data_IF_458336711823
#
_entry.id   IF_458336711823
#
_cell.length_a   1.000
_cell.length_b   1.000
_cell.length_c   1.000
_cell.angle_alpha   90.00
_cell.angle_beta   90.00
_cell.angle_gamma   90.00
#
_symmetry.space_group_name_H-M   'P 1'
#
loop_
_entity.id
_entity.type
_entity.pdbx_description
1 polymer ?
#
# COMPACT_ATOMS: atom_id res chain seq x y z
N UNK A 1 9.51 11.31 -1.47
CA UNK A 1 8.87 9.82 -2.23
C UNK A 1 7.48 10.02 -1.14
N UNK A 2 6.18 9.77 -2.02
CA UNK A 2 4.75 9.01 -1.52
C UNK A 2 5.12 7.77 -1.24
N UNK A 3 4.48 6.94 0.22
CA UNK A 3 4.39 5.62 0.01
C UNK A 3 2.51 5.65 0.49
N UNK A 4 2.49 4.31 0.12
CA UNK A 4 1.29 3.84 0.35
C UNK A 4 1.30 2.96 1.65
N UNK A 5 0.74 3.09 2.82
CA UNK A 5 0.98 1.72 4.25
C UNK A 5 -0.31 0.93 3.51
N UNK A 6 0.17 -0.08 4.24
CA UNK A 6 -0.19 -1.03 4.19
C UNK A 6 -0.54 -1.58 5.91
N UNK A 7 -1.47 -1.51 6.75
CA UNK A 7 -1.90 -2.05 8.15
C UNK A 7 -2.15 -3.51 7.53
N UNK A 8 -1.04 -4.61 8.16
CA UNK A 8 -1.21 -5.87 7.96
C UNK A 8 -1.80 -7.05 8.68
N UNK A 9 -2.75 -7.11 9.06
CA UNK A 9 -2.71 -8.40 10.47
C UNK A 9 -2.13 -9.88 10.41
N UNK A 10 -1.32 -10.14 11.50
CA UNK A 10 -0.21 -11.61 11.19
C UNK A 10 -1.19 -12.69 10.74
N UNK A 11 -2.18 -12.62 10.11
CA UNK A 11 -3.05 -13.86 9.80
C UNK A 11 -2.81 -13.26 7.99
N UNK A 12 -2.76 -12.68 8.04
CA UNK A 12 -3.02 -12.45 6.57
C UNK A 12 -1.38 -12.14 5.83
N UNK A 13 -0.23 -12.45 6.22
CA UNK A 13 0.99 -12.65 5.68
C UNK A 13 0.88 -13.00 4.21
N UNK A 14 0.42 -13.63 3.71
CA UNK A 14 -0.02 -14.05 2.32
C UNK A 14 0.16 -12.47 1.28
N UNK A 15 -0.99 -11.48 2.03
CA UNK A 15 -0.89 -10.33 0.99
C UNK A 15 0.60 -9.64 0.81
N UNK A 16 1.08 -9.38 1.68
CA UNK A 16 2.80 -9.00 1.44
C UNK A 16 3.02 -9.96 0.55
N UNK A 17 3.29 -11.32 0.57
CA UNK A 17 4.28 -12.00 -0.21
C UNK A 17 3.70 -11.95 -2.08
N UNK A 18 2.06 -11.95 -1.91
CA UNK A 18 1.40 -11.12 -2.95
C UNK A 18 2.31 -9.80 -3.47
N UNK A 19 2.53 -8.42 -3.40
CA UNK A 19 3.06 -7.29 -3.18
C UNK A 19 4.49 -7.35 -3.37
N UNK A 20 5.17 -8.19 -2.74
CA UNK A 20 6.77 -8.65 -2.82
C UNK A 20 6.72 -9.08 -4.39
N UNK A 21 6.26 -9.94 -4.98
CA UNK A 21 6.38 -11.30 -5.55
C UNK A 21 6.50 -9.89 -7.36
N UNK A 22 5.32 -8.82 -6.68
CA UNK A 22 5.37 -7.72 -7.71
C UNK A 22 6.83 -7.07 -7.95
N UNK A 23 7.86 -7.19 -7.34
CA UNK A 23 8.78 -6.46 -6.73
C UNK A 23 8.63 -5.02 -6.37
N UNK A 24 7.49 -5.00 -5.83
CA UNK A 24 7.22 -3.75 -5.13
C UNK A 24 8.37 -3.49 -3.79
N UNK A 25 8.95 -2.43 -3.64
CA UNK A 25 10.02 -2.29 -2.33
C UNK A 25 9.03 -2.17 -1.36
N UNK A 26 9.33 -2.25 -0.28
CA UNK A 26 8.28 -2.32 1.24
C UNK A 26 9.51 -2.11 2.22
N UNK A 27 8.81 -1.41 2.74
CA UNK A 27 9.62 -1.18 4.37
C UNK A 27 8.95 -1.51 5.16
N UNK A 28 9.42 -2.49 6.39
CA UNK A 28 8.33 -2.31 7.54
C UNK A 28 8.50 -1.38 8.32
N UNK A 29 7.56 -0.85 9.51
CA UNK A 29 7.50 -0.23 10.68
C UNK A 29 6.99 -0.59 11.82
N UNK A 30 7.71 -0.94 12.78
CA UNK A 30 7.10 -1.49 13.75
C UNK A 30 6.49 0.02 14.80
N UNK A 31 5.35 0.34 14.05
CA UNK A 31 4.54 1.87 14.51
C UNK A 31 4.18 1.33 15.86
N UNK A 32 4.87 2.25 17.28
CA UNK A 32 4.22 1.86 18.67
C UNK A 32 3.13 2.95 18.05
N UNK A 33 2.72 3.62 17.72
CA UNK A 33 1.74 4.33 17.75
C UNK A 33 0.08 4.21 16.97
N UNK A 34 -0.08 2.95 17.10
CA UNK A 34 -1.54 2.70 16.79
C UNK A 34 -2.33 2.05 17.96
N UNK A 35 -3.08 3.22 19.01
CA UNK A 35 -3.86 2.20 19.66
C UNK A 35 -4.05 0.86 19.83
N UNK A 36 -3.39 0.13 20.93
CA UNK A 36 -4.30 -0.54 21.21
C UNK A 36 -4.23 -2.16 20.89
N UNK A 37 -3.57 -2.22 19.88
CA UNK A 37 -3.19 -3.80 19.34
C UNK A 37 -2.37 -4.04 18.39
N UNK A 38 -1.57 -4.58 19.37
CA UNK A 38 -0.13 -5.00 18.80
C UNK A 38 -0.03 -6.03 17.95
N UNK A 39 -0.81 -6.54 17.03
CA UNK A 39 -1.05 -7.65 16.21
C UNK A 39 -1.21 -6.65 14.31
N UNK A 40 -0.75 -5.52 14.62
CA UNK A 40 -0.66 -5.17 13.32
C UNK A 40 0.34 -4.55 12.55
N UNK A 41 1.09 -5.19 11.83
CA UNK A 41 2.34 -4.42 11.52
C UNK A 41 1.74 -3.29 10.34
N UNK A 42 2.94 -2.34 10.08
CA UNK A 42 2.70 -1.39 9.13
C UNK A 42 3.92 -1.86 8.25
N UNK A 43 3.41 -1.19 6.71
CA UNK A 43 4.44 -1.47 5.99
C UNK A 43 3.99 -0.64 5.14
N UNK A 44 5.26 0.74 4.63
CA UNK A 44 5.31 1.13 3.83
C UNK A 44 5.74 0.57 2.50
N UNK A 45 5.10 0.83 0.82
CA UNK A 45 4.65 0.17 -0.25
C UNK A 45 5.43 1.24 -1.25
N UNK A 46 6.52 1.44 -1.54
CA UNK A 46 6.94 2.05 -2.55
C UNK A 46 6.29 1.76 -4.12
N UNK A 47 5.69 2.81 -4.86
CA UNK A 47 4.55 3.11 -5.44
C UNK A 47 5.40 3.40 -7.03
N UNK A 48 5.65 2.01 -8.10
CA UNK A 48 6.46 2.65 -9.09
C UNK A 48 5.33 2.55 -10.43
N UNK A 49 5.79 3.36 -11.57
CA UNK A 49 4.29 2.93 -12.65
C UNK A 49 4.26 1.66 -13.21
N UNK A 50 5.38 1.13 -12.80
CA UNK A 50 5.36 -0.49 -13.56
C UNK A 50 4.33 -1.89 -12.64
N UNK A 51 4.27 -1.12 -11.21
CA UNK A 51 3.83 -1.94 -10.31
C UNK A 51 2.33 -2.01 -10.16
N UNK A 52 1.76 -0.81 -11.06
CA UNK A 52 0.00 -0.32 -10.45
C UNK A 52 -0.55 -1.20 -11.46
N UNK A 53 -0.59 -1.94 -12.38
CA UNK A 53 -1.13 -2.57 -13.21
C UNK A 53 -1.38 -4.21 -12.14
N UNK A 54 -0.62 -4.50 -11.39
CA UNK A 54 -0.33 -5.88 -10.49
C UNK A 54 -0.91 -5.30 -9.61
N UNK A 55 -0.70 -4.50 -8.87
CA UNK A 55 -1.05 -4.06 -7.36
C UNK A 55 -2.65 -3.48 -7.49
N UNK A 56 -3.28 -2.96 -8.01
CA UNK A 56 -4.51 -2.43 -8.36
C UNK A 56 -5.31 -4.08 -8.04
N UNK A 57 -5.67 -5.02 -8.80
CA UNK A 57 -6.57 -5.84 -8.50
C UNK A 57 -5.93 -6.80 -7.03
N UNK A 58 -4.57 -6.53 -6.39
CA UNK A 58 -4.40 -7.22 -5.10
C UNK A 58 -4.92 -6.32 -4.04
N UNK A 59 -4.94 -4.80 -4.17
CA UNK A 59 -5.48 -3.95 -3.30
C UNK A 59 -7.14 -4.22 -3.10
N UNK A 60 -7.62 -3.93 -4.07
CA UNK A 60 -8.79 -3.98 -4.87
C UNK A 60 -9.63 -5.69 -4.03
N UNK A 61 -8.82 -6.85 -3.92
CA UNK A 61 -9.30 -7.72 -3.43
C UNK A 61 -9.60 -7.68 -1.79
N UNK A 62 -7.87 -7.33 -1.69
CA UNK A 62 -7.77 -7.50 0.23
C UNK A 62 -8.70 -6.04 0.52
N UNK A 63 -9.30 -5.22 0.28
CA UNK A 63 -10.62 -4.44 0.54
C UNK A 63 -11.77 -5.21 1.25
N UNK A 64 -11.67 -6.04 0.01
CA UNK A 64 -12.91 -7.05 0.34
C UNK A 64 -12.93 -8.09 1.26
N UNK A 65 -11.66 -8.52 1.28
CA UNK A 65 -11.56 -10.09 1.58
C UNK A 65 -11.45 -9.65 3.44
N UNK A 66 -10.23 -8.86 3.54
CA UNK A 66 -9.25 -8.62 5.13
C UNK A 66 -10.53 -7.49 5.76
N UNK A 67 -10.70 -7.88 6.91
CA UNK A 67 -11.38 -7.49 7.59
C UNK A 67 -10.38 -6.59 8.84
N UNK A 68 -9.48 -7.05 9.09
CA UNK A 68 -8.42 -5.84 9.65
C UNK A 68 -7.27 -5.36 8.97
N UNK A 69 -6.76 -5.73 7.65
CA UNK A 69 -5.77 -5.12 6.92
C UNK A 69 -6.47 -4.55 5.81
N UNK A 70 -5.92 -3.40 5.99
CA UNK A 70 -6.38 -2.10 5.69
C UNK A 70 -5.07 -1.14 4.53
N UNK A 71 -5.32 -0.64 3.19
CA UNK A 71 -4.92 0.42 2.61
C UNK A 71 -5.18 1.86 2.70
N UNK A 72 -4.03 2.60 3.38
CA UNK A 72 -4.23 3.21 3.82
C UNK A 72 -3.20 4.66 2.64
N UNK A 73 -3.67 5.74 2.03
CA UNK A 73 -2.76 6.99 1.24
C UNK A 73 -3.20 7.93 2.15
N UNK A 74 -1.96 8.87 3.03
CA UNK A 74 -1.80 10.23 3.44
C UNK A 74 -2.44 9.82 4.75
N UNK A 75 -3.02 9.08 5.36
CA UNK A 75 -4.03 8.78 6.68
C UNK A 75 -5.33 8.27 6.47
N UNK A 76 -5.52 8.29 5.17
CA UNK A 76 -7.03 7.95 4.51
C UNK A 76 -7.57 6.45 3.85
N UNK A 77 -8.18 5.80 4.46
CA UNK A 77 -8.43 4.65 4.64
C UNK A 77 -9.13 4.61 3.20
N UNK A 78 -8.19 3.14 2.48
CA UNK A 78 -9.23 2.94 0.79
C UNK A 78 -10.29 2.21 1.35
N UNK A 79 -10.89 1.42 1.53
CA UNK A 79 -12.30 0.93 2.35
C UNK A 79 -12.73 1.64 1.17
N UNK A 80 -13.66 0.45 0.37
CA UNK A 80 -14.93 0.76 -0.33
C UNK A 80 -14.59 1.60 -1.44
N UNK A 81 -13.17 2.08 -1.66
CA UNK A 81 -12.89 2.36 -3.12
C UNK A 81 -12.92 1.27 -4.10
N UNK A 82 -13.40 1.85 -5.71
CA UNK A 82 -13.54 1.29 -6.50
C UNK A 82 -11.72 0.75 -7.03
N UNK A 83 -11.74 -0.44 -8.19
CA UNK A 83 -10.88 0.00 -8.84
C UNK A 83 -10.09 1.14 -9.64
N UNK A 84 -11.01 1.73 -10.27
CA UNK A 84 -10.51 2.87 -10.89
C UNK A 84 -9.99 3.95 -9.71
N UNK A 85 -10.92 3.73 -8.71
CA UNK A 85 -10.28 4.56 -7.62
C UNK A 85 -8.87 4.44 -7.05
N UNK A 86 -8.78 2.92 -6.97
CA UNK A 86 -7.26 2.71 -6.33
C UNK A 86 -6.40 3.04 -7.59
N UNK A 87 -6.85 2.50 -8.57
CA UNK A 87 -5.49 2.43 -9.81
C UNK A 87 -5.55 4.05 -10.23
N UNK A 88 -6.45 5.08 -9.57
CA UNK A 88 -6.21 6.63 -10.04
C UNK A 88 -5.19 6.70 -8.63
N UNK A 89 -5.35 6.89 -7.09
CA UNK A 89 -4.46 7.00 -6.64
C UNK A 89 -2.89 6.39 -6.46
N UNK A 90 -3.00 5.04 -6.91
CA UNK A 90 -1.52 4.63 -7.24
C UNK A 90 -0.68 5.61 -8.34
N UNK A 91 -1.45 5.71 -9.50
CA UNK A 91 -0.69 6.31 -10.39
C UNK A 91 -0.20 8.04 -10.01
N UNK A 92 -1.27 8.33 -8.91
CA UNK A 92 -0.47 10.02 -8.28
C UNK A 92 0.56 10.12 -7.50
N UNK A 93 0.47 8.57 -6.70
CA UNK A 93 1.76 8.28 -6.07
C UNK A 93 2.77 7.87 -6.85
N UNK A 94 2.56 7.15 -7.79
CA UNK A 94 3.83 6.77 -8.78
C UNK A 94 4.67 8.08 -9.66
N UNK A 95 3.30 9.14 -10.11
CA UNK A 95 3.86 10.19 -10.58
C UNK A 95 4.71 11.52 -9.84
N UNK A 96 4.07 11.21 -8.50
CA UNK A 96 5.39 12.01 -7.37
C UNK A 96 6.50 11.52 -7.18
N UNK A 97 6.29 10.54 -7.26
CA UNK A 97 7.44 9.77 -6.88
C UNK A 97 8.62 9.99 -8.03
N UNK A 98 8.15 9.87 -9.38
CA UNK A 98 8.97 9.97 -10.22
C UNK A 98 9.25 11.56 -10.63
N UNK A 99 8.76 12.19 -10.28
CA UNK A 99 9.07 13.73 -10.60
C UNK A 99 10.04 14.15 -9.37
N UNK A 100 10.04 14.04 -7.98
CA UNK A 100 10.99 13.94 -7.56
C UNK A 100 12.32 13.14 -7.29
N UNK A 101 12.22 12.33 -8.16
CA UNK A 101 13.44 11.43 -8.88
C UNK A 101 14.06 12.58 -9.96
N UNK A 102 13.51 13.30 -11.20
CA UNK A 102 13.97 13.90 -12.04
C UNK A 102 14.42 15.29 -11.69
N UNK A 103 14.05 15.43 -10.50
CA UNK A 103 14.44 17.05 -9.46
C UNK A 103 15.86 16.91 -8.60
N UNK A 104 16.40 15.59 -8.36
CA UNK A 104 17.23 15.06 -7.59
C UNK A 104 18.51 14.71 -8.65
N UNK A 105 18.32 14.96 -9.88
CA UNK A 105 19.39 14.89 -10.88
C UNK A 105 19.38 16.22 -11.45
#
# INVERSE_FOLDING_TARGET
MDKLTLLLAEEDYELKDEIERLGCKMQESQSEFFNGDIRLITILIEVMPCVIAGLTPIIVAALTKYKKSRFKYKGIDMTGYSAEEVEKILTIIAQNNNLDDEKKK
#
